data_IF_520543322471
#
_entry.id   IF_520543322471
#
_cell.length_a   1.000
_cell.length_b   1.000
_cell.length_c   1.000
_cell.angle_alpha   90.00
_cell.angle_beta   90.00
_cell.angle_gamma   90.00
#
_symmetry.space_group_name_H-M   'P 1'
#
loop_
_entity.id
_entity.type
_entity.pdbx_description
1 polymer ?
#
# COMPACT_ATOMS: atom_id res chain seq x y z
N UNK A 1 -21.69 20.10 -8.96
CA UNK A 1 -20.83 20.75 -8.47
C UNK A 1 -20.05 20.04 -7.08
N UNK A 2 -19.36 18.75 -7.96
CA UNK A 2 -18.71 17.53 -6.90
C UNK A 2 -16.79 17.43 -7.26
N UNK A 3 -16.65 18.25 -8.03
CA UNK A 3 -15.21 18.32 -7.79
C UNK A 3 -14.18 18.33 -6.85
N UNK A 4 -14.72 19.35 -6.10
CA UNK A 4 -14.02 19.52 -4.62
C UNK A 4 -13.75 18.52 -3.27
N UNK A 5 -14.92 17.54 -3.76
CA UNK A 5 -15.40 16.18 -2.64
C UNK A 5 -14.22 15.26 -3.16
N UNK A 6 -14.22 15.01 -4.71
CA UNK A 6 -13.27 13.88 -5.11
C UNK A 6 -11.65 14.12 -4.89
N UNK A 7 -11.32 15.67 -4.85
CA UNK A 7 -9.86 16.06 -5.16
C UNK A 7 -9.47 15.90 -3.57
N UNK A 8 -10.52 16.49 -2.57
CA UNK A 8 -10.38 16.10 -1.19
C UNK A 8 -10.13 14.73 -0.55
N UNK A 9 -11.10 13.74 -1.54
CA UNK A 9 -10.84 12.03 -0.76
C UNK A 9 -9.65 11.45 -0.77
N UNK A 10 -9.59 11.66 -2.21
CA UNK A 10 -7.92 11.13 -3.38
C UNK A 10 -7.08 11.64 -2.58
N UNK A 11 -6.59 13.00 -2.30
CA UNK A 11 -5.47 13.80 -1.15
C UNK A 11 -5.26 13.06 -0.22
N UNK A 12 -6.55 12.62 0.76
CA UNK A 12 -6.73 12.58 2.20
C UNK A 12 -6.33 10.79 2.04
N UNK A 13 -6.45 10.15 1.02
CA UNK A 13 -6.38 8.49 0.72
C UNK A 13 -5.18 8.51 0.97
N UNK A 14 -4.55 9.47 -0.17
CA UNK A 14 -3.16 9.66 -0.84
C UNK A 14 -1.90 9.42 0.27
N UNK A 15 -2.77 10.55 1.47
CA UNK A 15 -1.19 10.83 3.00
C UNK A 15 -1.77 9.64 3.28
N UNK A 16 -2.86 9.38 3.76
CA UNK A 16 -2.77 7.65 4.44
C UNK A 16 -2.21 6.87 3.95
N UNK A 17 -2.37 6.25 3.02
CA UNK A 17 -1.59 5.46 2.19
C UNK A 17 -0.22 5.65 2.60
N UNK A 18 0.35 6.86 2.17
CA UNK A 18 1.57 7.40 2.26
C UNK A 18 2.29 7.21 3.94
N UNK A 19 1.60 7.81 4.96
CA UNK A 19 1.64 7.40 5.64
C UNK A 19 1.57 5.92 6.16
N UNK A 20 1.09 5.22 6.18
CA UNK A 20 0.93 3.83 6.61
C UNK A 20 1.70 3.22 5.68
N UNK A 21 2.49 3.63 4.68
CA UNK A 21 3.46 3.02 4.52
C UNK A 21 4.65 3.39 4.48
N UNK A 22 5.32 4.97 5.70
CA UNK A 22 6.30 5.51 5.71
C UNK A 22 6.41 4.62 7.71
N UNK A 23 4.79 4.20 7.92
CA UNK A 23 5.10 4.23 9.40
C UNK A 23 5.37 2.40 9.29
N UNK A 24 4.77 1.66 8.91
CA UNK A 24 5.48 -0.03 8.16
C UNK A 24 7.23 -0.05 7.87
N UNK A 25 7.04 0.82 6.96
CA UNK A 25 8.94 1.00 6.82
C UNK A 25 10.00 0.93 7.58
N UNK A 26 9.26 2.51 8.47
CA UNK A 26 10.09 2.90 10.12
C UNK A 26 10.46 1.45 11.06
N UNK A 27 9.32 0.78 10.89
CA UNK A 27 8.86 -0.54 11.71
C UNK A 27 9.66 -1.81 11.35
N UNK A 28 9.68 -1.98 10.06
CA UNK A 28 9.99 -3.39 9.37
C UNK A 28 11.53 -3.12 9.46
N UNK A 29 11.90 -2.05 8.82
CA UNK A 29 13.83 -1.60 8.38
C UNK A 29 14.27 -0.94 9.57
N UNK A 30 13.53 0.10 10.69
CA UNK A 30 14.28 0.68 11.61
C UNK A 30 14.28 -0.35 12.55
N UNK A 31 12.62 -0.34 13.09
CA UNK A 31 12.54 -0.84 14.52
C UNK A 31 12.97 -2.74 14.68
N UNK A 32 12.40 -3.26 14.27
CA UNK A 32 12.53 -4.59 14.30
C UNK A 32 13.67 -5.24 14.30
N UNK A 33 14.89 -4.34 13.23
CA UNK A 33 16.59 -4.48 12.96
C UNK A 33 16.93 -4.25 14.41
N UNK A 34 16.76 -2.97 15.35
CA UNK A 34 17.37 -2.48 16.00
C UNK A 34 17.11 -3.51 17.51
N UNK A 35 15.78 -3.77 17.38
CA UNK A 35 16.03 -4.48 18.92
C UNK A 35 16.45 -6.32 18.26
N UNK A 36 17.16 -6.72 17.49
CA UNK A 36 17.81 -8.02 16.71
C UNK A 36 16.53 -8.35 16.66
N UNK A 37 15.52 -8.58 16.08
CA UNK A 37 14.51 -9.67 15.78
C UNK A 37 14.91 -10.09 15.16
N UNK A 38 15.35 -9.90 13.74
CA UNK A 38 16.09 -9.54 12.18
C UNK A 38 16.87 -9.35 12.36
N UNK A 39 17.87 -10.26 11.73
CA UNK A 39 19.74 -9.87 11.07
C UNK A 39 19.03 -10.25 8.92
N UNK A 40 19.04 -9.55 8.53
CA UNK A 40 18.87 -9.42 7.48
C UNK A 40 20.21 -9.17 6.28
N UNK A 41 21.28 -8.60 7.17
CA UNK A 41 22.29 -7.58 6.33
C UNK A 41 21.91 -7.28 5.12
N UNK A 42 23.04 -7.77 4.25
CA UNK A 42 22.91 -6.96 2.86
C UNK A 42 20.92 -6.92 2.23
N UNK A 43 20.48 -7.87 2.32
CA UNK A 43 19.38 -8.38 2.13
C UNK A 43 18.05 -6.59 2.42
N UNK A 44 18.70 -6.71 3.60
CA UNK A 44 18.02 -5.02 3.75
C UNK A 44 17.88 -3.65 3.07
N UNK A 45 19.29 -3.58 2.69
CA UNK A 45 19.43 -2.43 1.44
C UNK A 45 18.60 -2.41 0.45
N UNK A 46 18.61 -4.17 -0.60
CA UNK A 46 17.71 -4.53 -1.37
C UNK A 46 16.05 -4.35 -1.39
N UNK A 47 15.79 -4.39 -0.31
CA UNK A 47 14.27 -4.49 0.20
C UNK A 47 13.30 -3.16 0.40
N UNK A 48 14.60 -2.57 0.94
CA UNK A 48 14.59 -1.12 1.31
C UNK A 48 14.34 -0.26 -0.13
N UNK A 49 15.05 -0.43 -0.96
CA UNK A 49 15.07 -0.08 -2.35
C UNK A 49 13.93 -0.34 -3.22
N UNK A 50 13.15 -1.63 -2.70
CA UNK A 50 12.67 -2.47 -3.83
C UNK A 50 10.93 -1.71 -2.91
N UNK A 51 11.03 -1.43 -1.74
CA UNK A 51 9.81 -0.82 -1.06
C UNK A 51 9.92 0.29 -1.49
N UNK A 52 10.46 2.04 -1.82
CA UNK A 52 10.51 3.09 -2.72
C UNK A 52 9.64 3.25 -3.73
N UNK A 53 10.09 2.49 -4.65
CA UNK A 53 9.03 2.19 -5.85
C UNK A 53 7.75 1.77 -5.61
N UNK A 54 7.95 0.44 -4.86
CA UNK A 54 6.33 -0.25 -4.61
C UNK A 54 5.63 0.57 -3.43
N UNK A 55 6.01 1.59 -2.58
CA UNK A 55 5.22 2.16 -1.51
C UNK A 55 4.64 3.69 -2.43
N UNK A 56 5.69 4.12 -3.19
CA UNK A 56 5.14 5.45 -3.80
C UNK A 56 3.93 5.05 -4.71
N UNK A 57 4.20 4.09 -5.69
CA UNK A 57 3.46 3.62 -6.62
C UNK A 57 2.01 2.75 -5.86
N UNK A 58 2.06 2.16 -5.04
CA UNK A 58 0.97 1.75 -4.27
C UNK A 58 0.22 2.65 -3.86
N UNK A 59 0.76 3.88 -3.32
CA UNK A 59 -0.07 4.68 -2.74
C UNK A 59 -0.83 5.77 -3.86
N UNK A 60 -0.31 5.88 -4.82
CA UNK A 60 -0.72 6.71 -5.91
C UNK A 60 -1.48 5.86 -6.43
N UNK A 61 -1.49 4.37 -6.27
CA UNK A 61 -2.51 3.35 -6.77
C UNK A 61 -3.69 3.54 -6.17
N UNK A 62 -4.24 3.06 -4.68
CA UNK A 62 -4.45 3.56 -3.88
C UNK A 62 -5.46 5.07 -4.33
N UNK A 63 -4.82 6.14 -4.08
CA UNK A 63 -5.50 7.08 -4.40
C UNK A 63 -6.01 7.07 -5.65
N UNK A 64 -6.06 6.68 -6.89
CA UNK A 64 -6.32 6.63 -7.96
C UNK A 64 -7.52 5.23 -8.10
N UNK A 65 -7.48 4.29 -7.11
CA UNK A 65 -8.46 3.76 -6.96
C UNK A 65 -9.44 3.91 -6.37
N UNK A 66 -9.67 4.59 -5.15
CA UNK A 66 -10.49 5.38 -4.25
C UNK A 66 -10.90 6.88 -5.72
N UNK A 67 -10.40 7.48 -6.28
CA UNK A 67 -11.49 8.31 -7.37
C UNK A 67 -12.00 7.48 -7.76
N UNK A 68 -11.58 5.99 -8.20
CA UNK A 68 -12.34 5.48 -9.53
C UNK A 68 -13.62 5.13 -9.05
N UNK A 69 -13.48 4.71 -7.61
CA UNK A 69 -14.57 3.84 -7.55
C UNK A 69 -15.71 4.71 -6.86
N UNK A 70 -15.42 5.93 -6.38
CA UNK A 70 -16.25 7.25 -6.46
C UNK A 70 -16.96 7.52 -7.25
N UNK A 71 -16.35 7.80 -8.49
CA UNK A 71 -16.65 8.23 -9.86
C UNK A 71 -17.83 7.15 -10.02
N UNK A 72 -17.56 6.02 -9.76
CA UNK A 72 -18.64 4.71 -10.51
C UNK A 72 -19.65 4.88 -9.53
N UNK A 73 -19.45 4.47 -8.24
CA UNK A 73 -20.70 5.16 -7.33
C UNK A 73 -21.43 6.28 -7.78
N UNK A 74 -21.45 7.64 -8.14
CA UNK A 74 -21.96 8.73 -8.90
C UNK A 74 -22.72 8.02 -10.09
N UNK A 75 -21.82 7.47 -11.48
CA UNK A 75 -22.56 7.65 -12.90
C UNK A 75 -22.83 6.31 -13.56
N UNK A 76 -23.04 5.24 -12.33
CA UNK A 76 -23.22 3.85 -13.23
C UNK A 76 -24.76 3.41 -12.38
N UNK A 77 -25.48 3.36 -13.36
CA UNK A 77 -27.23 2.34 -12.95
C UNK A 77 -26.96 1.11 -14.15
N UNK A 78 -26.52 0.07 -13.40
CA UNK A 78 -26.49 -0.89 -14.29
C UNK A 78 -25.32 -2.26 -14.11
N UNK A 79 -25.49 -3.12 -14.99
CA UNK A 79 -24.56 -4.38 -14.94
C UNK A 79 -23.21 -3.85 -14.86
N UNK A 80 -22.63 -2.93 -15.84
CA UNK A 80 -21.18 -2.28 -15.99
C UNK A 80 -20.58 -1.42 -14.60
N UNK A 81 -21.60 -1.40 -13.71
CA UNK A 81 -20.98 -0.72 -12.33
C UNK A 81 -20.46 -1.83 -11.81
N UNK A 82 -20.70 -3.24 -11.07
CA UNK A 82 -20.13 -4.12 -10.98
C UNK A 82 -17.92 -4.52 -11.76
N UNK A 83 -18.42 -4.26 -12.82
CA UNK A 83 -17.01 -4.46 -13.23
C UNK A 83 -16.16 -3.42 -12.82
N UNK A 84 -16.61 -2.00 -13.24
CA UNK A 84 -15.83 -0.91 -12.44
C UNK A 84 -15.43 -1.03 -11.05
N UNK A 85 -16.21 -1.36 -10.22
CA UNK A 85 -16.29 -1.50 -8.53
C UNK A 85 -14.98 -2.76 -8.41
N UNK A 86 -15.06 -3.85 -9.22
CA UNK A 86 -14.18 -4.66 -9.43
C UNK A 86 -12.55 -4.11 -9.32
N UNK A 87 -12.49 -3.03 -10.96
CA UNK A 87 -11.42 -2.82 -11.42
C UNK A 87 -11.20 -1.64 -10.55
N UNK A 88 -11.80 -1.30 -9.56
CA UNK A 88 -11.40 -0.39 -8.69
C UNK A 88 -10.64 -1.37 -7.57
N UNK A 89 -11.40 -1.60 -6.84
CA UNK A 89 -10.69 -2.83 -5.98
C UNK A 89 -10.17 -3.56 -5.96
N UNK A 90 -9.63 -4.33 -7.12
CA UNK A 90 -8.19 -4.52 -7.40
C UNK A 90 -7.06 -3.65 -7.28
N UNK A 91 -7.22 -2.24 -8.00
CA UNK A 91 -6.07 -1.28 -7.92
C UNK A 91 -6.09 -1.09 -6.46
N UNK A 92 -6.67 -1.06 -5.21
CA UNK A 92 -6.89 -0.33 -3.83
C UNK A 92 -5.62 -1.75 -3.11
N UNK A 93 -6.39 -2.96 -3.68
CA UNK A 93 -5.69 -4.41 -2.91
C UNK A 93 -3.92 -4.55 -3.74
N UNK A 94 -3.81 -4.21 -4.86
CA UNK A 94 -2.29 -4.01 -5.32
C UNK A 94 -1.89 -3.26 -4.75
N UNK A 95 -1.97 -2.05 -4.72
CA UNK A 95 -1.52 -0.93 -3.99
C UNK A 95 -1.11 -1.02 -2.76
N UNK A 96 -1.97 -1.62 -2.19
CA UNK A 96 -2.09 -2.06 -0.58
C UNK A 96 -0.70 -3.21 -0.18
N UNK A 97 -1.00 -4.45 -1.03
CA UNK A 97 0.39 -5.43 -1.36
C UNK A 97 1.75 -4.62 -1.45
N UNK A 98 2.31 -3.38 -2.32
CA UNK A 98 2.98 -2.76 -2.56
C UNK A 98 3.37 -1.73 -1.13
N UNK A 99 2.35 -1.36 -0.42
CA UNK A 99 2.66 -0.46 0.81
C UNK A 99 3.47 -1.68 1.71
N UNK A 100 2.52 -2.75 1.97
CA UNK A 100 3.13 -3.90 3.12
C UNK A 100 4.03 -4.27 2.82
N UNK A 101 4.74 -4.57 1.64
CA UNK A 101 6.02 -5.07 1.07
C UNK A 101 7.11 -5.09 2.17
N UNK A 102 7.57 -4.52 3.03
CA UNK A 102 8.54 -4.09 3.97
C UNK A 102 7.92 -4.85 4.96
N UNK A 103 6.91 -5.38 5.57
CA UNK A 103 6.02 -5.99 6.58
C UNK A 103 6.68 -7.15 6.22
N UNK A 104 5.72 -7.57 4.88
CA UNK A 104 6.08 -8.87 4.53
C UNK A 104 7.52 -9.79 4.44
N UNK A 105 8.72 -8.40 4.07
CA UNK A 105 9.75 -9.12 3.73
C UNK A 105 10.90 -9.42 4.97
N UNK A 106 9.80 -8.60 5.85
CA UNK A 106 10.40 -8.82 7.85
C UNK A 106 10.10 -10.19 8.40
N UNK A 107 8.69 -10.39 8.05
CA UNK A 107 7.68 -11.29 8.72
C UNK A 107 8.69 -12.30 8.02
N UNK A 108 8.51 -12.76 7.21
CA UNK A 108 9.06 -13.78 5.95
C UNK A 108 10.65 -14.06 6.88
N UNK A 109 11.55 -13.47 6.79
CA UNK A 109 12.85 -13.42 7.19
C UNK A 109 12.80 -13.49 9.17
N UNK A 110 11.86 -12.81 10.02
CA UNK A 110 11.59 -13.71 11.08
C UNK A 110 11.32 -14.47 11.15
N UNK A 111 10.27 -15.32 10.42
CA UNK A 111 9.82 -16.91 10.50
C UNK A 111 10.56 -17.86 9.58
N UNK A 112 11.37 -17.13 8.76
CA UNK A 112 12.98 -18.40 8.22
C UNK A 112 13.68 -18.19 9.79
N UNK A 113 13.89 -17.69 10.41
CA UNK A 113 14.87 -17.55 11.04
C UNK A 113 14.50 -18.37 12.65
N UNK A 114 13.26 -18.31 12.52
CA UNK A 114 12.59 -19.29 13.87
C UNK A 114 12.96 -21.18 13.25
N UNK A 115 13.77 -21.48 13.99
CA UNK A 115 13.74 -22.96 13.72
C UNK A 115 12.83 -23.46 14.72
N UNK A 116 12.25 -23.95 14.53
CA UNK A 116 10.96 -25.17 14.82
C UNK A 116 11.72 -26.38 15.15
#
# INVERSE_FOLDING_TARGET
MNHFSFDELQRKDLFIALGLWVTVELVSFVFFPAVALINPGDRLKTWFLISLPLGLGGALLISASSRFLAMSHDRAAGTNKMLFIILGQFGGWIGLVGILFPFFMVCSEFFSNIKL
#
